data_IF_974267172225
#
_entry.id   IF_974267172225
#
_cell.length_a   1.000
_cell.length_b   1.000
_cell.length_c   1.000
_cell.angle_alpha   90.00
_cell.angle_beta   90.00
_cell.angle_gamma   90.00
#
_symmetry.space_group_name_H-M   'P 1'
#
loop_
_entity.id
_entity.type
_entity.pdbx_description
1 polymer ?
#
# COMPACT_ATOMS: atom_id res chain seq x y z
N UNK A 1 -0.97 19.97 20.79
CA UNK A 1 -0.58 18.66 21.18
C UNK A 1 0.29 18.83 21.49
N UNK A 2 0.80 18.06 22.65
CA UNK A 2 2.25 17.14 23.48
C UNK A 2 2.97 16.92 22.41
N UNK A 3 4.07 17.60 22.18
CA UNK A 3 5.24 16.72 21.29
C UNK A 3 5.41 15.57 21.77
N UNK A 4 5.43 14.50 20.91
CA UNK A 4 6.05 13.14 21.11
C UNK A 4 6.94 12.64 20.30
N UNK A 5 7.45 11.52 20.11
CA UNK A 5 8.77 11.15 19.60
C UNK A 5 8.35 10.12 19.05
N UNK A 6 8.42 9.71 17.65
CA UNK A 6 7.87 8.49 16.98
C UNK A 6 9.35 8.06 16.53
N UNK A 7 9.18 6.24 16.08
CA UNK A 7 9.72 5.02 15.26
C UNK A 7 9.08 4.49 15.24
N UNK A 8 9.28 4.63 13.13
CA UNK A 8 8.28 4.13 12.89
C UNK A 8 9.19 2.97 11.67
N UNK A 9 8.91 1.83 11.58
CA UNK A 9 9.58 0.38 11.11
C UNK A 9 8.88 0.34 9.81
N UNK A 10 9.46 0.12 8.22
CA UNK A 10 8.87 -0.13 7.27
C UNK A 10 10.30 -0.92 6.05
N UNK A 11 9.45 -1.63 5.87
CA UNK A 11 10.41 -2.54 4.44
C UNK A 11 10.93 -1.64 3.65
N UNK A 12 10.22 -0.55 3.02
CA UNK A 12 10.59 0.56 2.56
C UNK A 12 10.37 1.85 2.53
N UNK A 13 10.61 2.86 2.29
CA UNK A 13 10.60 4.22 2.45
C UNK A 13 11.24 5.21 1.20
N UNK A 14 10.45 5.80 0.39
CA UNK A 14 10.72 7.25 -0.80
C UNK A 14 12.58 7.77 -0.61
N UNK A 15 12.90 7.31 -1.73
CA UNK A 15 13.14 6.96 -2.91
C UNK A 15 13.26 5.57 -2.69
N UNK A 16 13.27 4.84 -2.15
CA UNK A 16 13.28 3.32 -2.21
C UNK A 16 12.48 2.41 -1.83
N UNK A 17 11.77 2.83 -2.48
CA UNK A 17 9.61 1.55 -2.37
C UNK A 17 9.55 1.07 -3.82
N UNK A 18 8.34 0.81 -3.47
CA UNK A 18 7.40 0.20 -4.46
C UNK A 18 5.90 -0.17 -4.09
N UNK A 19 5.19 0.74 -4.56
CA UNK A 19 3.99 0.73 -3.92
C UNK A 19 4.07 1.37 -2.63
N UNK A 20 1.94 1.91 -2.67
CA UNK A 20 1.55 2.40 -1.62
C UNK A 20 1.42 2.60 0.11
N UNK A 21 2.21 1.31 0.43
CA UNK A 21 2.95 1.22 1.73
C UNK A 21 3.76 2.13 2.51
N UNK A 22 4.46 2.34 1.56
CA UNK A 22 5.99 2.92 1.54
C UNK A 22 5.41 4.51 1.33
N UNK A 23 4.57 5.01 0.55
CA UNK A 23 3.59 6.35 0.48
C UNK A 23 3.21 6.86 1.72
N UNK A 24 2.58 5.87 1.86
CA UNK A 24 1.48 5.86 3.42
C UNK A 24 2.46 6.19 4.78
N UNK A 25 3.79 5.45 4.66
CA UNK A 25 4.54 5.92 5.89
C UNK A 25 4.87 6.88 5.43
N UNK A 26 5.45 7.89 4.41
CA UNK A 26 6.22 8.75 4.03
C UNK A 26 4.84 10.11 4.84
N UNK A 27 4.07 9.86 3.88
CA UNK A 27 2.76 10.99 4.42
C UNK A 27 2.39 11.04 6.09
N UNK A 28 2.27 9.69 6.61
CA UNK A 28 2.28 9.65 8.11
C UNK A 28 3.17 10.41 8.35
N UNK A 29 4.59 9.53 8.29
CA UNK A 29 5.86 10.66 8.86
C UNK A 29 6.14 12.51 8.73
N UNK A 30 5.56 12.56 7.43
CA UNK A 30 5.77 14.25 7.11
C UNK A 30 5.05 14.99 7.99
N UNK A 31 3.24 14.40 7.57
CA UNK A 31 2.50 15.47 8.51
C UNK A 31 2.54 15.05 9.68
N UNK A 32 3.07 14.11 10.48
CA UNK A 32 3.25 14.14 12.07
C UNK A 32 4.65 15.02 12.32
N UNK A 33 5.58 15.41 11.44
CA UNK A 33 6.57 16.21 11.76
C UNK A 33 5.72 17.64 11.60
N UNK A 34 5.10 18.13 10.74
CA UNK A 34 4.41 19.43 10.32
C UNK A 34 3.21 19.50 11.83
N UNK A 35 3.08 18.95 12.42
CA UNK A 35 2.33 19.17 13.48
C UNK A 35 3.17 19.31 14.70
N UNK A 36 4.96 19.63 14.51
CA UNK A 36 6.00 18.96 16.08
C UNK A 36 6.52 18.20 16.13
N UNK A 37 6.04 17.09 16.01
CA UNK A 37 6.63 15.83 16.41
C UNK A 37 7.47 15.34 15.77
N UNK A 38 8.56 14.66 16.71
CA UNK A 38 10.02 14.31 16.45
C UNK A 38 9.88 13.00 15.41
N UNK A 39 9.99 12.48 14.07
CA UNK A 39 9.69 11.31 14.16
C UNK A 39 10.94 10.76 13.12
N UNK A 40 10.91 9.44 13.48
CA UNK A 40 12.32 8.46 12.73
C UNK A 40 11.59 7.26 12.32
N UNK A 41 12.47 7.10 11.09
CA UNK A 41 11.53 5.82 10.29
C UNK A 41 12.90 5.03 9.67
N UNK A 42 12.67 3.65 10.28
CA UNK A 42 14.14 2.71 10.20
C UNK A 42 13.82 1.52 8.49
N UNK A 43 13.95 1.48 8.17
CA UNK A 43 13.64 0.95 6.51
C UNK A 43 15.26 -0.06 5.99
N UNK A 44 14.37 -1.26 5.43
CA UNK A 44 15.47 -1.81 4.54
C UNK A 44 15.74 -1.63 2.99
N UNK A 45 17.32 -1.10 3.01
CA UNK A 45 17.62 -1.16 1.68
C UNK A 45 18.22 -2.58 0.91
N UNK A 46 18.51 -3.55 1.80
CA UNK A 46 18.42 -5.14 1.00
C UNK A 46 17.26 -5.35 0.55
N UNK A 47 16.10 -5.01 1.20
CA UNK A 47 14.64 -5.08 0.64
C UNK A 47 14.54 -4.79 -0.98
N UNK A 48 15.13 -3.06 -0.84
CA UNK A 48 15.31 -2.29 -2.35
C UNK A 48 15.85 -3.24 -3.42
N UNK A 49 16.72 -3.30 -3.31
CA UNK A 49 18.32 -3.92 -4.11
C UNK A 49 17.53 -4.85 -4.54
N UNK A 50 17.39 -6.14 -3.64
CA UNK A 50 16.44 -7.48 -3.59
C UNK A 50 15.30 -7.36 -5.34
N UNK A 51 14.99 -6.52 -5.15
CA UNK A 51 13.81 -6.14 -6.45
C UNK A 51 14.64 -5.59 -7.58
N UNK A 52 15.22 -4.89 -7.13
CA UNK A 52 16.30 -3.69 -8.47
C UNK A 52 17.32 -3.69 -8.38
N UNK A 53 17.87 -5.03 -8.62
CA UNK A 53 19.55 -5.43 -8.61
C UNK A 53 20.27 -4.24 -9.17
N UNK A 54 19.83 -3.44 -10.25
CA UNK A 54 20.67 -2.97 -11.38
C UNK A 54 20.45 -1.21 -10.38
N UNK A 55 19.93 -1.27 -9.46
CA UNK A 55 20.56 0.06 -8.76
C UNK A 55 21.59 -0.07 -8.19
N UNK A 56 22.17 1.24 -8.80
CA UNK A 56 23.86 1.59 -8.34
C UNK A 56 23.95 2.84 -7.59
N UNK A 57 22.74 3.68 -7.36
CA UNK A 57 22.94 4.96 -6.11
C UNK A 57 23.54 4.86 -4.93
N UNK A 58 24.16 5.49 -4.69
CA UNK A 58 24.63 6.31 -3.35
C UNK A 58 23.34 5.55 -2.23
N UNK A 59 23.98 5.32 -1.08
CA UNK A 59 23.44 4.99 -0.05
C UNK A 59 23.54 6.19 0.78
N UNK A 60 22.93 7.29 1.20
CA UNK A 60 23.04 8.19 2.06
C UNK A 60 23.19 7.47 3.62
N UNK A 61 24.25 7.29 4.30
CA UNK A 61 23.84 7.41 5.51
C UNK A 61 22.78 7.95 6.39
N UNK A 62 22.22 7.61 6.98
CA UNK A 62 21.09 8.36 7.94
C UNK A 62 20.86 9.78 7.73
N UNK A 63 19.94 10.18 7.06
CA UNK A 63 19.74 11.53 6.18
C UNK A 63 18.65 12.36 6.96
N UNK A 64 18.64 13.39 7.37
CA UNK A 64 16.96 13.81 7.50
C UNK A 64 16.51 14.38 6.07
N UNK A 65 15.40 14.21 5.89
CA UNK A 65 14.20 14.50 4.79
C UNK A 65 13.12 15.14 4.88
N UNK A 66 12.82 16.50 4.86
CA UNK A 66 11.43 17.20 4.95
C UNK A 66 11.08 16.68 6.77
N UNK A 67 12.29 17.18 7.45
CA UNK A 67 12.31 16.98 9.01
C UNK A 67 12.05 15.48 9.49
N UNK A 68 11.86 14.53 8.54
CA UNK A 68 12.19 13.18 8.98
C UNK A 68 13.41 12.56 9.07
N UNK A 69 13.48 12.06 10.26
CA UNK A 69 15.10 11.60 10.44
C UNK A 69 15.23 9.61 10.22
N UNK A 70 15.68 9.48 9.28
CA UNK A 70 15.91 8.12 8.19
C UNK A 70 16.93 7.09 8.77
N UNK A 71 16.63 6.23 9.10
CA UNK A 71 17.60 4.69 8.97
C UNK A 71 17.38 3.99 8.20
N UNK A 72 18.32 4.27 6.85
CA UNK A 72 18.47 2.96 6.18
C UNK A 72 19.45 1.80 6.60
N UNK A 73 18.74 0.93 6.43
CA UNK A 73 19.00 -0.34 6.89
C UNK A 73 19.63 -1.77 5.69
N UNK A 74 21.16 -1.64 6.13
CA UNK A 74 21.80 -2.36 5.08
C UNK A 74 22.65 -3.48 5.75
N UNK A 75 22.82 -4.48 5.72
CA UNK A 75 23.23 -5.84 6.38
C UNK A 75 24.23 -6.38 5.80
N UNK A 76 25.57 -6.25 6.83
CA UNK A 76 26.85 -6.84 5.96
C UNK A 76 26.51 -8.21 5.47
N UNK A 77 25.56 -9.31 5.63
CA UNK A 77 24.95 -10.05 4.98
C UNK A 77 24.45 -9.63 3.98
N UNK A 78 24.09 -8.48 3.56
CA UNK A 78 23.00 -7.94 2.10
C UNK A 78 22.00 -9.35 1.59
N UNK A 79 21.87 -9.82 0.91
CA UNK A 79 20.97 -11.03 0.25
C UNK A 79 21.00 -12.02 1.48
N UNK A 80 21.91 -12.69 2.35
CA UNK A 80 21.75 -13.73 2.80
C UNK A 80 21.03 -13.73 4.15
N UNK A 81 20.52 -12.19 4.55
CA UNK A 81 20.12 -12.13 5.66
C UNK A 81 18.60 -11.75 5.54
N UNK A 82 17.98 -11.33 4.55
CA UNK A 82 16.88 -11.23 3.63
C UNK A 82 16.45 -13.22 3.68
N UNK A 83 17.11 -13.95 2.88
CA UNK A 83 16.82 -14.97 3.57
C UNK A 83 16.62 -15.87 4.41
N UNK A 84 17.90 -15.38 5.48
CA UNK A 84 17.59 -15.92 6.89
C UNK A 84 15.84 -15.37 7.45
N UNK A 85 15.93 -14.05 7.25
CA UNK A 85 14.92 -13.60 7.68
C UNK A 85 13.81 -13.84 7.14
N UNK A 86 13.61 -14.54 6.03
CA UNK A 86 12.36 -15.08 5.45
C UNK A 86 11.59 -16.44 6.20
N UNK A 87 13.36 -17.09 5.92
CA UNK A 87 12.78 -18.62 6.38
C UNK A 87 12.98 -18.73 7.82
N UNK A 88 13.18 -17.92 8.88
CA UNK A 88 13.41 -17.78 10.34
C UNK A 88 11.99 -16.88 11.22
N UNK A 89 11.94 -15.78 10.15
CA UNK A 89 11.28 -15.12 10.55
C UNK A 89 11.94 -13.59 11.15
N UNK A 90 13.36 -14.14 11.37
CA UNK A 90 14.24 -13.16 12.28
C UNK A 90 15.43 -12.57 11.22
N UNK A 91 15.56 -11.38 11.81
CA UNK A 91 17.25 -10.96 11.60
C UNK A 91 17.87 -10.31 12.49
N UNK A 92 19.04 -11.13 13.07
CA UNK A 92 19.59 -10.39 14.41
C UNK A 92 20.15 -9.00 13.95
N UNK A 93 20.98 -8.64 12.75
CA UNK A 93 21.45 -7.58 12.33
C UNK A 93 20.27 -6.57 12.33
N UNK A 94 19.17 -6.56 11.92
CA UNK A 94 17.85 -5.69 12.12
C UNK A 94 17.96 -5.65 13.78
N UNK A 95 17.50 -6.81 14.58
CA UNK A 95 17.17 -6.86 16.39
C UNK A 95 18.21 -6.01 16.61
N UNK A 96 19.66 -5.44 16.48
CA UNK A 96 20.16 -5.28 16.98
C UNK A 96 20.53 -3.51 17.09
N UNK A 97 20.21 -2.67 16.02
CA UNK A 97 19.77 -1.58 15.14
C UNK A 97 18.73 -1.08 15.98
N UNK A 98 17.31 -1.92 15.44
CA UNK A 98 16.11 -1.50 16.39
C UNK A 98 16.43 -1.33 17.72
N UNK A 99 17.46 -2.19 18.63
CA UNK A 99 16.84 -2.22 20.07
C UNK A 99 18.30 -0.56 19.94
N UNK A 100 19.35 -0.63 19.43
CA UNK A 100 20.22 0.42 19.37
C UNK A 100 19.37 2.06 19.08
N UNK A 101 18.47 2.14 18.34
CA UNK A 101 17.51 2.86 18.16
C UNK A 101 16.34 3.24 19.46
N UNK A 102 16.27 2.41 19.63
CA UNK A 102 15.33 2.44 20.56
C UNK A 102 15.76 2.95 22.05
N UNK A 103 16.76 2.34 22.32
CA UNK A 103 17.75 3.15 23.36
C UNK A 103 18.33 4.56 23.28
N UNK A 104 18.59 4.99 21.82
CA UNK A 104 19.11 6.27 21.38
C UNK A 104 17.81 7.49 21.45
N UNK A 105 16.77 7.09 21.03
CA UNK A 105 15.58 7.73 20.40
C UNK A 105 14.84 7.76 21.63
N UNK A 106 14.56 6.56 22.77
CA UNK A 106 13.56 6.45 23.42
C UNK A 106 12.37 6.87 23.08
N UNK A 107 11.72 6.30 22.22
CA UNK A 107 10.14 6.85 21.67
C UNK A 107 8.77 6.90 22.33
N UNK A 108 8.12 7.60 22.14
CA UNK A 108 6.48 7.58 23.06
C UNK A 108 5.82 6.71 22.53
N UNK A 109 5.87 6.62 20.40
CA UNK A 109 5.06 5.36 19.71
C UNK A 109 5.89 4.80 18.97
N UNK A 110 6.33 3.44 18.93
CA UNK A 110 6.83 2.43 18.10
C UNK A 110 5.47 2.34 17.22
N UNK A 111 5.36 2.03 15.69
CA UNK A 111 4.60 2.34 14.98
C UNK A 111 5.11 1.56 13.66
N UNK A 112 4.59 0.15 13.80
CA UNK A 112 5.21 -0.81 12.60
C UNK A 112 4.20 -0.69 11.26
N UNK A 113 4.96 -1.02 10.11
CA UNK A 113 4.46 -0.85 9.26
C UNK A 113 4.34 -2.23 8.26
N UNK A 114 4.98 -2.08 6.89
CA UNK A 114 5.70 -3.36 6.21
C UNK A 114 6.64 -3.77 6.95
N UNK A 115 6.54 -4.88 7.54
CA UNK A 115 8.12 -5.52 8.04
C UNK A 115 8.09 -6.68 7.48
N UNK A 116 8.39 -7.17 6.20
CA UNK A 116 8.42 -8.09 5.46
C UNK A 116 9.96 -8.55 5.65
N UNK A 117 10.99 -7.52 5.17
CA UNK A 117 12.29 -7.66 5.16
C UNK A 117 13.05 -7.16 6.51
N UNK A 118 12.19 -6.69 7.51
CA UNK A 118 13.13 -6.68 8.80
C UNK A 118 12.67 -7.39 10.17
N UNK A 119 11.67 -8.69 9.19
CA UNK A 119 11.53 -9.81 10.93
C UNK A 119 10.28 -9.48 11.69
N UNK A 120 9.97 -10.21 12.13
CA UNK A 120 9.02 -10.21 13.35
C UNK A 120 9.54 -9.76 14.63
N UNK A 121 10.95 -10.07 15.05
CA UNK A 121 11.60 -9.70 16.14
C UNK A 121 11.63 -8.47 16.81
N UNK A 122 11.09 -7.38 15.39
CA UNK A 122 10.72 -5.87 15.50
C UNK A 122 9.81 -5.52 16.19
N UNK A 123 8.36 -6.46 16.28
CA UNK A 123 7.45 -6.32 17.00
C UNK A 123 7.37 -6.58 18.38
N UNK A 124 8.76 -7.17 18.95
CA UNK A 124 8.81 -7.35 20.73
C UNK A 124 9.04 -5.79 21.11
N UNK A 125 8.25 -5.33 22.06
CA UNK A 125 8.31 -4.46 22.95
C UNK A 125 9.15 -4.77 24.11
N UNK A 126 10.01 -3.21 24.22
CA UNK A 126 11.50 -3.59 24.73
C UNK A 126 11.13 -2.73 26.07
N UNK A 127 10.20 -2.00 25.77
CA UNK A 127 9.86 -0.72 27.07
C UNK A 127 8.48 0.01 26.85
N UNK A 128 8.67 1.39 27.28
CA UNK A 128 7.32 1.78 28.10
C UNK A 128 6.76 2.89 26.94
N UNK A 129 6.11 2.36 25.72
CA UNK A 129 5.62 2.85 24.66
C UNK A 129 4.50 2.89 24.17
N UNK A 130 3.65 3.14 22.95
CA UNK A 130 2.61 2.28 22.21
C UNK A 130 3.11 2.05 21.52
N UNK A 131 2.88 0.52 21.14
CA UNK A 131 3.58 -0.63 19.73
C UNK A 131 2.13 -0.88 18.72
N UNK A 132 2.51 -0.20 18.07
CA UNK A 132 1.43 -0.13 16.87
C UNK A 132 1.54 -1.10 15.91
N UNK A 133 0.60 -1.53 15.13
CA UNK A 133 1.02 -2.00 14.02
C UNK A 133 -0.35 -2.01 12.74
N UNK A 134 0.60 -0.85 11.71
CA UNK A 134 -0.90 -1.10 10.72
C UNK A 134 -0.47 -1.62 9.58
N UNK A 135 -1.66 -2.64 9.39
CA UNK A 135 -1.82 -3.61 8.44
C UNK A 135 -1.81 -3.06 6.75
N UNK A 136 -0.58 -2.87 6.20
CA UNK A 136 -0.94 -2.83 4.67
C UNK A 136 -1.02 -3.90 3.75
N UNK A 137 -0.90 -5.02 3.91
CA UNK A 137 -1.09 -5.96 3.43
C UNK A 137 -1.28 -7.43 4.05
N UNK A 138 -1.43 -8.53 3.87
CA UNK A 138 -1.86 -9.72 4.59
C UNK A 138 -0.99 -10.65 5.19
N UNK A 139 0.04 -10.01 5.45
CA UNK A 139 1.57 -10.44 5.83
C UNK A 139 1.10 -10.96 7.27
N UNK A 140 0.73 -10.61 8.51
CA UNK A 140 0.22 -11.33 10.03
C UNK A 140 -0.25 -12.73 9.53
N UNK A 141 -1.01 -12.61 8.47
CA UNK A 141 -2.17 -14.00 8.29
C UNK A 141 -1.85 -14.75 6.89
N UNK A 142 -1.05 -14.46 5.99
CA UNK A 142 -0.89 -15.24 4.90
C UNK A 142 0.70 -15.13 4.72
N UNK A 143 1.29 -16.52 4.54
CA UNK A 143 2.95 -16.90 3.84
C UNK A 143 2.94 -15.97 2.81
N UNK A 144 2.06 -15.59 1.99
CA UNK A 144 2.34 -15.05 0.48
C UNK A 144 2.37 -13.85 0.59
N UNK A 145 1.83 -13.27 1.38
CA UNK A 145 1.08 -11.51 2.20
C UNK A 145 -0.21 -10.94 1.13
N UNK A 146 -0.39 -12.02 0.29
CA UNK A 146 -1.76 -11.17 -1.01
C UNK A 146 -2.96 -12.17 -1.02
N UNK A 147 -3.47 -12.87 0.46
CA UNK A 147 -4.42 -13.85 0.53
C UNK A 147 -4.96 -14.73 -0.78
N UNK A 148 -4.02 -14.52 -1.71
CA UNK A 148 -4.60 -15.50 -2.95
C UNK A 148 -3.83 -17.04 -3.43
N UNK A 149 -4.54 -18.04 -3.36
CA UNK A 149 -4.56 -19.15 -3.23
C UNK A 149 -3.77 -19.81 -4.72
N UNK A 150 -2.38 -20.20 -4.15
CA UNK A 150 -1.21 -20.28 -5.36
C UNK A 150 -1.16 -19.30 -6.20
N UNK A 151 -1.39 -18.09 -5.79
CA UNK A 151 -1.07 -16.79 -6.19
C UNK A 151 -2.02 -16.87 -7.66
N UNK A 152 -3.28 -17.36 -7.46
CA UNK A 152 -4.20 -16.83 -8.87
C UNK A 152 -5.90 -16.70 -8.53
N UNK A 153 -6.16 -17.44 -7.15
CA UNK A 153 -7.59 -17.12 -6.70
C UNK A 153 -7.42 -16.66 -5.69
N UNK A 154 -8.62 -15.84 -4.45
CA UNK A 154 -8.63 -15.55 -3.26
C UNK A 154 -8.63 -16.72 -2.48
N UNK A 155 -8.00 -16.41 -1.55
CA UNK A 155 -7.63 -17.67 -0.42
C UNK A 155 -9.45 -17.61 0.20
N UNK A 156 -9.93 -18.67 0.19
CA UNK A 156 -10.62 -19.02 1.36
C UNK A 156 -10.70 -19.98 1.83
N UNK A 157 -9.73 -20.81 1.82
CA UNK A 157 -9.18 -22.54 2.73
C UNK A 157 -7.59 -22.24 2.92
N UNK A 158 -7.20 -21.76 4.31
CA UNK A 158 -6.05 -21.99 4.34
C UNK A 158 -5.27 -23.48 4.92
N UNK A 159 -4.28 -23.67 3.65
CA UNK A 159 -3.50 -24.68 3.43
C UNK A 159 -2.19 -24.56 3.28
N UNK A 160 -1.50 -23.20 3.91
CA UNK A 160 -0.34 -22.36 3.84
C UNK A 160 0.72 -22.80 3.64
N UNK A 161 0.76 -24.29 3.83
CA UNK A 161 2.18 -24.97 3.53
C UNK A 161 2.49 -25.76 1.87
N UNK A 162 1.31 -26.23 1.63
CA UNK A 162 1.25 -26.72 0.23
C UNK A 162 0.55 -25.50 -1.17
N UNK A 163 0.72 -24.55 -0.20
CA UNK A 163 0.15 -23.16 -1.37
C UNK A 163 1.41 -22.69 -1.41
N UNK A 164 2.45 -22.45 -0.40
CA UNK A 164 3.83 -21.78 -0.66
C UNK A 164 4.54 -22.58 -1.46
N UNK A 165 4.61 -23.63 -1.08
CA UNK A 165 5.86 -24.84 -1.61
C UNK A 165 5.12 -24.74 -3.17
N UNK A 166 4.13 -24.54 -3.38
CA UNK A 166 3.44 -25.32 -5.22
C UNK A 166 3.40 -23.63 -5.72
N UNK A 167 3.92 -22.21 -5.04
CA UNK A 167 4.13 -20.86 -5.25
C UNK A 167 5.77 -20.83 -5.50
N UNK A 168 6.59 -22.03 -5.65
CA UNK A 168 7.97 -21.75 -5.39
C UNK A 168 8.55 -21.17 -4.65
N UNK A 169 7.73 -21.17 -3.10
CA UNK A 169 8.87 -20.39 -1.95
C UNK A 169 8.95 -21.40 -1.03
N UNK A 170 9.30 -21.25 0.14
CA UNK A 170 10.03 -21.96 1.20
C UNK A 170 8.95 -21.52 2.48
N UNK A 171 8.05 -22.49 2.72
CA UNK A 171 7.08 -23.05 3.73
C UNK A 171 8.00 -22.05 4.96
N UNK A 172 6.98 -20.84 5.58
CA UNK A 172 7.37 -20.21 6.85
C UNK A 172 6.68 -20.77 8.13
N UNK A 173 7.73 -22.23 8.30
CA UNK A 173 7.34 -22.93 9.55
C UNK A 173 7.13 -22.36 11.22
N UNK A 174 8.16 -20.71 11.04
CA UNK A 174 7.83 -20.19 12.20
C UNK A 174 6.73 -19.59 12.55
N UNK A 175 5.88 -19.11 11.87
CA UNK A 175 4.57 -18.54 11.76
C UNK A 175 3.47 -19.70 12.46
N UNK A 176 4.52 -20.42 13.33
CA UNK A 176 3.29 -21.60 13.93
C UNK A 176 4.11 -21.78 15.40
N UNK A 177 5.10 -20.85 15.41
CA UNK A 177 5.95 -20.93 16.64
C UNK A 177 5.56 -20.20 17.63
N UNK A 178 5.53 -20.66 19.24
CA UNK A 178 5.56 -20.45 20.05
C UNK A 178 6.01 -18.40 20.44
N UNK A 179 7.20 -18.82 20.34
CA UNK A 179 7.71 -16.99 19.55
C UNK A 179 6.98 -15.99 19.09
N UNK A 180 6.37 -16.32 17.76
CA UNK A 180 5.77 -15.59 16.64
C UNK A 180 4.43 -15.07 17.83
N UNK A 181 3.81 -16.14 18.27
CA UNK A 181 2.61 -15.87 19.07
C UNK A 181 2.75 -14.90 20.18
N UNK A 182 3.80 -15.41 21.05
CA UNK A 182 4.07 -14.18 21.88
C UNK A 182 4.55 -12.76 22.12
N UNK A 183 5.25 -12.42 20.65
CA UNK A 183 5.84 -11.19 19.91
C UNK A 183 4.53 -10.59 19.24
N UNK A 184 3.18 -11.26 18.75
CA UNK A 184 1.91 -10.82 17.96
C UNK A 184 1.21 -10.31 19.33
N UNK A 185 1.68 -10.94 20.72
CA UNK A 185 0.53 -10.58 21.74
C UNK A 185 1.42 -8.92 22.37
N UNK A 186 3.10 -8.56 22.61
CA UNK A 186 3.42 -7.77 22.17
C UNK A 186 2.49 -5.74 21.30
N UNK A 187 2.17 -6.32 20.35
CA UNK A 187 1.48 -5.17 19.96
C UNK A 187 0.26 -4.87 20.38
N UNK A 188 0.08 -3.38 21.01
CA UNK A 188 -1.14 -2.93 21.82
C UNK A 188 -2.27 -2.87 20.89
N UNK A 189 -2.41 -2.29 19.57
CA UNK A 189 -3.13 -2.19 18.21
C UNK A 189 -2.75 -2.62 17.27
N UNK A 190 -3.52 -3.25 16.28
CA UNK A 190 -3.15 -3.39 15.50
C UNK A 190 -4.69 -2.57 14.39
N UNK A 191 -3.94 -1.56 13.56
CA UNK A 191 -4.74 -0.64 12.60
C UNK A 191 -4.63 -1.39 11.19
N UNK A 192 -6.46 -1.66 11.29
CA UNK A 192 -6.75 -1.94 9.54
C UNK A 192 -7.44 -0.87 8.71
N UNK A 193 -6.56 -0.84 7.63
CA UNK A 193 -6.74 0.41 7.15
C UNK A 193 -8.73 -0.04 5.96
N UNK A 194 -9.41 -1.03 6.09
CA UNK A 194 -10.70 -1.45 6.00
C UNK A 194 -11.41 -2.59 6.84
N UNK A 195 -12.44 -2.24 6.45
CA UNK A 195 -13.64 -3.70 7.81
C UNK A 195 -12.94 -4.77 6.97
N UNK A 196 -13.07 -4.96 6.36
CA UNK A 196 -12.61 -6.24 5.51
C UNK A 196 -11.37 -6.72 5.87
N UNK A 197 -10.25 -5.79 6.11
CA UNK A 197 -8.95 -6.56 6.50
C UNK A 197 -9.44 -6.64 8.06
N UNK A 198 -9.97 -5.41 9.19
CA UNK A 198 -10.22 -5.75 10.66
C UNK A 198 -10.71 -7.09 10.20
N UNK A 199 -12.21 -7.26 9.45
CA UNK A 199 -12.31 -9.09 9.82
C UNK A 199 -11.61 -9.97 9.50
N UNK A 200 -10.75 -10.01 8.54
CA UNK A 200 -10.06 -11.06 8.06
C UNK A 200 -8.84 -10.98 9.44
N UNK A 201 -8.21 -10.38 9.23
CA UNK A 201 -7.23 -10.34 10.61
C UNK A 201 -7.74 -10.92 12.17
N UNK A 202 -8.87 -10.56 12.37
CA UNK A 202 -9.76 -11.06 13.13
C UNK A 202 -10.23 -12.49 13.53
N UNK A 203 -10.37 -12.67 12.21
CA UNK A 203 -10.76 -14.16 11.89
C UNK A 203 -9.77 -15.10 12.04
N UNK A 204 -8.90 -14.78 11.76
CA UNK A 204 -7.45 -15.46 11.01
C UNK A 204 -6.26 -15.20 12.64
N UNK A 205 -5.98 -14.59 12.91
CA UNK A 205 -5.23 -14.16 14.17
C UNK A 205 -5.72 -15.46 15.06
N UNK A 206 -4.58 -15.96 15.74
CA UNK A 206 -4.62 -17.20 17.02
C UNK A 206 -4.50 -16.37 18.00
N UNK A 207 -4.59 -15.26 18.27
CA UNK A 207 -4.38 -14.49 19.17
C UNK A 207 -6.02 -13.50 19.31
N UNK A 208 -6.26 -12.51 20.14
CA UNK A 208 -7.03 -11.59 20.11
C UNK A 208 -6.62 -10.30 20.63
N UNK A 209 -5.80 -9.92 19.31
CA UNK A 209 -5.48 -8.13 19.95
C UNK A 209 -6.47 -7.43 19.41
N UNK A 210 -6.15 -5.88 20.05
CA UNK A 210 -6.85 -5.12 19.72
C UNK A 210 -6.88 -4.53 18.60
N UNK A 211 -8.23 -4.63 17.73
CA UNK A 211 -8.34 -4.01 16.15
C UNK A 211 -9.00 -3.37 15.42
N UNK A 212 -8.02 -1.84 15.45
CA UNK A 212 -9.26 -1.07 15.12
C UNK A 212 -9.18 -1.05 13.37
N UNK A 213 -10.30 -0.10 13.22
CA UNK A 213 -10.55 0.39 11.32
C UNK A 213 -9.88 1.83 11.28
N UNK A 214 -8.68 2.04 10.74
CA UNK A 214 -8.72 3.82 10.82
C UNK A 214 -8.26 3.49 8.96
N UNK A 215 -8.70 3.89 8.34
CA UNK A 215 -8.48 4.49 6.86
C UNK A 215 -7.22 4.69 6.43
N UNK A 216 -6.49 4.33 5.37
CA UNK A 216 -5.50 5.34 5.16
C UNK A 216 -5.88 6.43 4.59
N UNK A 217 -5.09 7.87 4.49
CA UNK A 217 -5.24 9.00 4.13
C UNK A 217 -4.62 8.93 2.63
N UNK A 218 -4.57 10.42 2.32
CA UNK A 218 -3.81 11.12 1.48
C UNK A 218 -3.49 12.96 1.89
N UNK A 219 -2.25 13.36 1.88
CA UNK A 219 -2.32 14.31 2.42
C UNK A 219 -3.17 15.53 1.85
N UNK A 220 -3.38 16.67 1.72
CA UNK A 220 -4.05 17.82 1.24
C UNK A 220 -3.30 18.05 -0.11
N UNK A 221 -4.44 18.15 -1.31
CA UNK A 221 -4.09 18.62 -2.35
C UNK A 221 -3.03 19.86 -2.73
N UNK A 222 -2.19 19.83 -3.84
CA UNK A 222 -1.43 21.31 -4.00
C UNK A 222 -2.16 22.11 -4.39
N UNK A 223 -2.71 23.47 -4.24
CA UNK A 223 -3.85 24.27 -4.32
C UNK A 223 -3.63 24.36 -6.15
N UNK A 224 -2.73 24.28 -6.51
CA UNK A 224 -2.20 24.90 -8.06
C UNK A 224 -1.61 23.29 -8.97
N UNK A 225 -3.31 22.83 -9.01
CA UNK A 225 -2.47 21.47 -9.88
C UNK A 225 -2.95 22.06 -11.17
N UNK A 226 -1.93 21.58 -12.26
CA UNK A 226 -2.00 22.05 -13.65
C UNK A 226 -2.95 20.78 -14.34
N UNK A 227 -3.12 21.93 -15.52
CA UNK A 227 -4.26 20.74 -16.47
C UNK A 227 -3.35 19.58 -16.84
N UNK A 228 -3.60 18.70 -17.83
CA UNK A 228 -3.27 18.00 -18.11
C UNK A 228 -2.99 18.13 -19.57
N UNK A 229 -1.64 17.06 -20.62
CA UNK A 229 -2.01 17.52 -21.67
C UNK A 229 -2.74 16.29 -22.50
N UNK A 230 -3.73 15.76 -21.84
CA UNK A 230 -4.49 14.82 -22.51
C UNK A 230 -6.24 15.25 -22.23
N UNK A 231 -6.82 14.83 -22.77
CA UNK A 231 -8.34 14.50 -22.50
C UNK A 231 -9.02 13.28 -23.11
N UNK A 232 -9.79 13.12 -22.16
CA UNK A 232 -11.02 11.80 -22.62
C UNK A 232 -10.26 10.85 -22.30
N UNK A 233 -9.93 10.17 -21.32
CA UNK A 233 -8.98 8.85 -20.81
C UNK A 233 -9.33 8.65 -19.49
N UNK A 234 -9.81 7.53 -19.69
CA UNK A 234 -9.74 6.60 -17.86
C UNK A 234 -8.41 6.14 -18.00
N UNK A 235 -8.17 6.26 -16.20
CA UNK A 235 -6.78 6.43 -15.52
C UNK A 235 -6.57 5.19 -15.03
N UNK A 236 -5.29 4.71 -15.31
CA UNK A 236 -4.50 3.28 -14.35
C UNK A 236 -3.80 4.10 -13.53
N UNK A 237 -3.45 3.63 -11.88
CA UNK A 237 -2.48 4.06 -11.44
C UNK A 237 -2.25 2.72 -10.30
N UNK A 238 -0.62 2.25 -10.93
CA UNK A 238 -0.45 1.12 -9.78
C UNK A 238 0.86 0.04 -10.45
N UNK A 239 0.89 -0.94 -9.89
CA UNK A 239 1.78 -1.72 -10.33
C UNK A 239 1.53 -2.79 -11.10
N UNK A 240 2.39 -2.77 -12.40
CA UNK A 240 2.19 -3.92 -13.48
C UNK A 240 1.93 -5.03 -12.93
N UNK A 241 1.27 -5.74 -12.43
CA UNK A 241 0.86 -6.81 -12.08
C UNK A 241 -0.02 -7.58 -12.27
N UNK A 242 0.02 -9.10 -12.54
CA UNK A 242 -1.43 -9.75 -12.66
C UNK A 242 -2.48 -9.64 -11.83
N UNK A 243 -2.05 -9.41 -10.49
CA UNK A 243 -3.52 -9.57 -9.14
C UNK A 243 -3.92 -8.18 -9.45
N UNK A 244 -3.34 -7.06 -10.36
CA UNK A 244 -4.15 -5.50 -10.30
C UNK A 244 -5.09 -5.67 -11.46
N UNK A 245 -5.09 -6.67 -12.28
CA UNK A 245 -6.19 -6.86 -13.65
C UNK A 245 -5.77 -6.13 -14.48
N UNK A 246 -4.89 -5.40 -14.63
CA UNK A 246 -4.25 -4.59 -15.62
C UNK A 246 -4.23 -5.65 -17.30
N UNK A 247 -3.52 -6.76 -17.40
CA UNK A 247 -4.09 -7.33 -18.87
C UNK A 247 -5.29 -7.56 -18.93
N UNK A 248 -6.10 -7.58 -18.31
CA UNK A 248 -7.44 -7.50 -18.59
C UNK A 248 -7.87 -6.29 -18.84
N UNK A 249 -7.81 -5.30 -18.10
CA UNK A 249 -8.40 -3.90 -18.55
C UNK A 249 -7.58 -3.30 -20.31
N UNK A 250 -6.36 -3.51 -20.78
CA UNK A 250 -6.06 -3.13 -21.80
C UNK A 250 -6.68 -4.15 -22.58
N UNK A 251 -6.99 -5.35 -22.59
CA UNK A 251 -8.29 -6.25 -23.85
C UNK A 251 -9.54 -5.43 -23.62
N UNK A 252 -9.98 -5.09 -22.63
CA UNK A 252 -10.88 -4.58 -23.19
C UNK A 252 -11.51 -3.16 -23.74
N UNK A 253 -9.67 -2.56 -23.59
CA UNK A 253 -9.43 -1.50 -24.47
C UNK A 253 -9.78 -1.84 -26.07
N UNK A 254 -9.22 -2.47 -26.32
CA UNK A 254 -8.66 -3.32 -27.72
C UNK A 254 -10.51 -3.73 -27.81
N UNK A 255 -11.59 -4.12 -27.12
CA UNK A 255 -12.33 -4.88 -27.49
C UNK A 255 -13.56 -4.20 -28.09
N UNK A 256 -13.33 -3.23 -26.79
CA UNK A 256 -14.57 -1.73 -26.99
C UNK A 256 -13.91 -1.12 -28.85
N UNK A 257 -12.61 -1.08 -29.09
CA UNK A 257 -12.40 -0.72 -29.76
C UNK A 257 -12.41 1.09 -30.10
N UNK A 258 -12.86 1.36 -31.38
CA UNK A 258 -12.87 2.92 -31.81
C UNK A 258 -15.25 3.13 -31.01
N UNK A 259 -15.48 2.06 -30.42
CA UNK A 259 -17.13 2.12 -29.95
C UNK A 259 -17.06 3.44 -28.75
N UNK A 260 -15.99 3.90 -28.23
CA UNK A 260 -15.72 5.04 -27.05
C UNK A 260 -14.80 5.64 -27.52
N UNK A 261 -14.93 7.37 -27.79
CA UNK A 261 -14.13 8.17 -28.11
C UNK A 261 -13.20 8.27 -26.43
N UNK A 262 -12.88 7.17 -26.14
CA UNK A 262 -11.72 7.79 -24.80
C UNK A 262 -10.64 6.85 -24.57
N UNK A 263 -9.58 7.37 -24.20
CA UNK A 263 -8.31 6.45 -24.11
C UNK A 263 -7.92 6.06 -23.43
N UNK A 264 -6.60 4.81 -22.87
CA UNK A 264 -6.42 4.99 -21.46
C UNK A 264 -5.02 5.36 -20.97
N UNK A 265 -4.94 5.96 -20.01
CA UNK A 265 -3.62 6.14 -19.39
C UNK A 265 -2.75 5.17 -18.31
N UNK A 266 -1.88 4.45 -19.01
CA UNK A 266 -1.38 3.63 -17.36
C UNK A 266 -0.21 4.08 -16.67
N UNK A 267 0.15 4.66 -15.29
CA UNK A 267 1.00 4.80 -15.10
C UNK A 267 1.17 4.02 -13.90
N UNK A 268 2.55 3.82 -14.01
CA UNK A 268 3.39 2.91 -13.30
C UNK A 268 4.26 1.28 -13.95
N UNK A 269 4.74 0.62 -13.25
CA UNK A 269 6.33 -0.03 -13.54
C UNK A 269 5.75 -1.41 -13.08
N UNK A 270 6.51 -2.72 -13.47
CA UNK A 270 5.95 -3.78 -13.02
C UNK A 270 6.35 -5.06 -13.98
N UNK A 271 6.35 -6.15 -13.75
CA UNK A 271 6.90 -7.28 -14.07
C UNK A 271 6.29 -7.16 -15.85
N UNK A 272 4.68 -6.68 -15.67
CA UNK A 272 3.90 -6.84 -17.05
C UNK A 272 4.34 -5.97 -17.99
N UNK A 273 5.00 -4.80 -17.74
CA UNK A 273 5.31 -3.92 -18.45
C UNK A 273 5.41 -3.95 -20.32
N UNK A 274 6.80 -4.95 -20.13
CA UNK A 274 6.96 -5.05 -21.56
C UNK A 274 6.23 -6.12 -22.72
N UNK A 275 5.43 -6.73 -21.31
CA UNK A 275 4.23 -7.33 -22.39
C UNK A 275 2.96 -6.92 -22.97
N UNK A 276 2.83 -5.55 -21.96
CA UNK A 276 1.55 -5.10 -22.12
C UNK A 276 2.37 -4.20 -23.57
N UNK A 277 3.14 -3.84 -23.46
CA UNK A 277 3.33 -2.96 -25.00
C UNK A 277 3.84 -3.83 -26.03
N UNK A 278 4.24 -4.76 -25.67
CA UNK A 278 4.39 -5.61 -26.97
C UNK A 278 2.87 -6.39 -27.89
N UNK A 279 1.75 -6.06 -26.13
CA UNK A 279 0.16 -6.38 -27.03
C UNK A 279 -0.32 -4.79 -27.58
N UNK A 280 0.33 -3.78 -27.10
CA UNK A 280 -0.45 -2.42 -27.65
C UNK A 280 0.01 -3.04 -29.40
N UNK A 281 1.37 -3.13 -29.32
CA UNK A 281 1.71 -2.79 -30.76
C UNK A 281 1.17 -3.72 -31.77
N UNK A 282 1.11 -5.09 -31.17
CA UNK A 282 0.78 -6.19 -31.99
C UNK A 282 -1.02 -5.52 -31.83
N UNK A 283 -1.64 -5.34 -31.12
CA UNK A 283 -3.03 -5.05 -31.90
C UNK A 283 -3.14 -3.52 -32.32
N UNK A 284 -2.14 -2.93 -32.39
CA UNK A 284 -2.34 -0.98 -33.01
C UNK A 284 -3.04 -0.44 -32.47
N UNK A 285 -2.74 -0.56 -31.02
CA UNK A 285 -3.82 0.17 -30.12
C UNK A 285 -2.59 1.71 -29.41
N UNK A 286 -1.91 1.90 -30.17
CA UNK A 286 -0.98 2.99 -29.95
C UNK A 286 -1.35 4.46 -29.80
N UNK A 287 -2.46 4.95 -30.04
CA UNK A 287 -3.17 5.28 -30.44
C UNK A 287 -4.15 5.75 -29.41
N UNK A 288 -4.72 4.44 -28.89
CA UNK A 288 -5.90 4.34 -27.63
C UNK A 288 -5.28 3.45 -26.08
N UNK A 289 -3.79 3.31 -25.98
CA UNK A 289 -3.41 2.92 -24.75
C UNK A 289 -2.22 3.51 -24.54
N UNK A 290 -1.40 4.33 -23.13
CA UNK A 290 -0.37 4.65 -23.22
C UNK A 290 0.13 4.49 -21.97
N UNK A 291 1.31 3.84 -22.39
CA UNK A 291 1.89 3.50 -21.14
C UNK A 291 3.05 4.30 -20.53
N UNK A 292 3.04 5.27 -19.59
CA UNK A 292 4.07 6.18 -19.08
C UNK A 292 4.87 5.50 -18.25
N UNK A 293 4.42 4.50 -17.53
CA UNK A 293 6.00 4.41 -16.57
C UNK A 293 5.67 4.79 -15.13
N UNK A 294 6.83 5.24 -15.02
CA UNK A 294 6.49 6.47 -13.94
C UNK A 294 6.56 7.67 -13.77
N UNK A 295 6.20 8.55 -13.12
CA UNK A 295 5.51 10.00 -13.64
C UNK A 295 6.01 10.69 -12.43
N UNK A 296 6.20 11.75 -12.41
CA UNK A 296 6.32 12.78 -10.85
C UNK A 296 4.98 13.37 -10.37
N UNK A 297 5.07 13.64 -8.86
CA UNK A 297 3.98 13.84 -8.41
C UNK A 297 3.35 14.57 -9.35
N UNK A 298 3.66 15.38 -9.16
CA UNK A 298 2.74 16.90 -10.16
C UNK A 298 1.86 16.65 -11.63
N UNK A 299 3.05 15.67 -12.40
CA UNK A 299 2.54 15.48 -13.33
C UNK A 299 0.79 14.22 -12.95
N UNK A 300 1.44 13.51 -12.15
CA UNK A 300 -0.07 12.38 -11.70
C UNK A 300 -1.24 13.14 -10.88
N UNK A 301 -0.87 13.84 -10.47
CA UNK A 301 -2.16 15.45 -9.91
C UNK A 301 -3.11 15.42 -11.14
N UNK A 302 -2.43 15.88 -12.07
CA UNK A 302 -2.60 16.51 -13.17
C UNK A 302 -3.47 15.33 -14.03
N UNK A 303 -2.84 14.51 -14.01
CA UNK A 303 -3.65 13.37 -14.44
C UNK A 303 -4.70 12.30 -13.56
N UNK A 304 -4.84 12.91 -12.40
CA UNK A 304 -6.07 12.60 -11.48
C UNK A 304 -6.92 13.51 -11.90
N UNK A 305 -6.77 14.66 -12.13
CA UNK A 305 -7.29 15.92 -12.13
C UNK A 305 -8.00 15.93 -13.57
N UNK A 306 -7.89 15.41 -14.30
CA UNK A 306 -8.44 15.78 -15.90
C UNK A 306 -8.97 14.30 -16.65
N UNK A 307 -8.81 12.88 -15.95
CA UNK A 307 -9.54 11.58 -16.30
C UNK A 307 -11.00 11.68 -16.46
N UNK A 308 -11.57 11.01 -16.45
CA UNK A 308 -12.67 10.53 -16.89
C UNK A 308 -13.23 9.64 -15.52
N UNK A 309 -12.05 8.60 -15.37
CA UNK A 309 -12.21 7.80 -14.20
C UNK A 309 -10.76 7.23 -13.46
N UNK A 310 -10.57 7.00 -12.42
CA UNK A 310 -9.40 5.96 -11.79
C UNK A 310 -9.87 4.60 -12.46
N UNK A 311 -9.46 3.42 -12.91
CA UNK A 311 -9.96 1.75 -13.00
C UNK A 311 -8.97 0.77 -12.54
N UNK A 312 -9.78 0.31 -11.06
CA UNK A 312 -8.82 -0.70 -10.75
C UNK A 312 -9.47 -1.89 -10.70
N UNK A 313 -9.45 -2.37 -12.14
CA UNK A 313 -9.59 -4.22 -12.27
C UNK A 313 -8.93 -5.11 -11.23
N UNK A 314 -8.64 -5.22 -10.01
CA UNK A 314 -7.95 -5.61 -9.13
C UNK A 314 -8.47 -6.89 -8.90
N UNK A 315 -7.67 -7.84 -9.03
CA UNK A 315 -8.33 -9.95 -8.58
C UNK A 315 -7.94 -9.70 -7.21
N UNK A 316 -7.13 -9.64 -7.21
CA UNK A 316 -6.50 -9.61 -5.07
C UNK A 316 -7.83 -8.92 -4.39
N UNK A 317 -7.36 -8.89 -3.29
CA UNK A 317 -7.74 -7.74 -2.44
C UNK A 317 -7.02 -6.66 -1.92
N UNK A 318 -7.76 -5.64 -2.05
CA UNK A 318 -7.30 -4.40 -2.29
C UNK A 318 -7.59 -4.32 -0.29
N UNK A 319 -6.19 -3.26 0.01
CA UNK A 319 -6.93 -3.27 1.58
C UNK A 319 -7.30 -1.58 1.66
N UNK A 320 -6.90 -0.88 1.40
CA UNK A 320 -7.48 0.97 0.72
C UNK A 320 -6.21 1.42 0.08
N UNK A 321 -6.16 1.92 -1.16
CA UNK A 321 -5.42 1.80 -2.10
C UNK A 321 -5.52 3.24 -2.19
N UNK A 322 -3.70 3.73 -1.34
CA UNK A 322 -3.72 5.24 -1.97
C UNK A 322 -4.48 5.37 -3.21
N UNK A 323 -4.25 5.17 -4.10
CA UNK A 323 -4.24 5.79 -5.45
C UNK A 323 -5.90 6.11 -5.62
N UNK A 324 -6.69 5.09 -4.92
CA UNK A 324 -7.91 5.63 -4.96
C UNK A 324 -8.32 6.69 -4.03
N UNK A 325 -7.81 6.75 -2.88
CA UNK A 325 -7.83 7.82 -2.38
C UNK A 325 -6.99 9.13 -2.98
N UNK A 326 -6.30 9.26 -3.42
CA UNK A 326 -5.64 10.39 -4.22
C UNK A 326 -6.53 10.69 -5.27
N UNK A 327 -7.38 9.88 -6.01
CA UNK A 327 -8.18 9.94 -7.34
C UNK A 327 -9.56 10.33 -6.44
N UNK A 328 -10.23 10.06 -5.41
CA UNK A 328 -11.21 10.59 -4.74
C UNK A 328 -11.19 12.16 -4.10
N UNK A 329 -9.77 12.40 -3.84
CA UNK A 329 -9.67 13.50 -3.01
C UNK A 329 -9.40 14.89 -4.04
N UNK A 330 -8.96 14.82 -5.46
CA UNK A 330 -9.21 15.33 -6.91
C UNK A 330 -10.56 14.99 -6.93
N UNK A 331 -12.00 14.68 -6.85
CA UNK A 331 -12.99 14.51 -6.80
C UNK A 331 -13.14 13.57 -8.00
N UNK A 332 -12.20 12.83 -8.56
CA UNK A 332 -12.32 11.81 -9.62
C UNK A 332 -13.05 10.28 -9.09
N UNK A 333 -13.93 10.10 -9.65
CA UNK A 333 -14.60 8.78 -9.64
C UNK A 333 -13.75 7.61 -10.01
N UNK A 334 -14.05 6.28 -9.03
CA UNK A 334 -12.85 5.25 -8.98
C UNK A 334 -14.07 3.72 -9.50
N UNK A 335 -13.48 3.20 -10.89
CA UNK A 335 -14.14 1.97 -11.19
C UNK A 335 -13.15 0.84 -10.68
N UNK A 336 -14.00 -0.02 -9.67
CA UNK A 336 -13.24 -1.35 -9.47
C UNK A 336 -13.70 -2.78 -9.11
N UNK A 337 -13.42 -3.25 -8.49
CA UNK A 337 -13.91 -4.93 -8.09
C UNK A 337 -14.12 -4.90 -6.22
N UNK A 338 -15.42 -5.50 -6.40
CA UNK A 338 -16.12 -5.51 -5.10
C UNK A 338 -14.51 -6.17 -4.30
N UNK A 339 -13.50 -6.48 -4.31
CA UNK A 339 -12.48 -7.12 -3.49
C UNK A 339 -11.94 -6.33 -2.33
N UNK A 340 -12.52 -6.71 -1.09
CA UNK A 340 -10.92 -5.89 0.06
C UNK A 340 -11.99 -4.67 0.00
N UNK A 341 -10.85 -3.78 0.98
CA UNK A 341 -11.50 -2.52 1.00
C UNK A 341 -11.67 -1.49 -0.53
N UNK A 342 -11.13 -1.97 -1.53
CA UNK A 342 -11.37 -0.91 -2.65
C UNK A 342 -12.94 -1.22 -3.02
N UNK A 343 -13.74 -2.18 -2.66
CA UNK A 343 -15.22 -1.98 -2.32
C UNK A 343 -15.69 -0.96 -1.68
N UNK A 344 -14.95 -0.99 -0.25
CA UNK A 344 -16.07 -0.22 0.62
C UNK A 344 -15.37 1.63 0.47
N UNK A 345 -14.57 2.17 -0.50
CA UNK A 345 -13.91 3.30 -1.18
C UNK A 345 -15.48 3.48 -2.14
N UNK A 346 -15.73 2.43 -3.12
CA UNK A 346 -16.45 2.91 -4.04
C UNK A 346 -17.92 2.58 -4.05
N UNK A 347 -18.32 2.21 -2.69
CA UNK A 347 -19.72 2.32 -2.40
C UNK A 347 -20.18 3.52 -1.94
N UNK A 348 -18.99 4.75 -1.40
CA UNK A 348 -19.30 5.39 -0.63
C UNK A 348 -19.70 6.72 -1.50
N UNK A 349 -19.38 6.10 -3.28
CA UNK A 349 -19.24 7.22 -3.87
C UNK A 349 -20.64 6.89 -4.76
N UNK A 350 -20.64 5.38 -5.44
CA UNK A 350 -21.65 4.96 -6.56
C UNK A 350 -21.66 3.48 -6.51
N UNK A 351 -22.21 2.67 -6.33
CA UNK A 351 -22.43 1.14 -5.86
C UNK A 351 -22.06 0.58 -8.00
N UNK A 352 -22.64 1.82 -8.70
CA UNK A 352 -22.59 1.32 -10.17
C UNK A 352 -21.34 1.11 -10.78
N UNK A 353 -20.27 1.87 -10.22
CA UNK A 353 -19.06 1.60 -10.06
C UNK A 353 -18.32 0.70 -9.71
N UNK A 354 -18.60 -0.47 -9.36
CA UNK A 354 -18.62 -1.62 -8.72
C UNK A 354 -18.32 -2.54 -10.02
N UNK A 355 -17.20 -3.07 -10.48
CA UNK A 355 -17.53 -4.22 -11.47
C UNK A 355 -17.45 -5.45 -10.95
N UNK A 356 -18.81 -6.18 -11.35
CA UNK A 356 -19.44 -6.95 -11.09
C UNK A 356 -18.89 -8.16 -12.62
N UNK A 357 -18.86 -9.84 -12.07
CA UNK A 357 -17.61 -10.63 -12.32
C UNK A 357 -17.27 -10.54 -14.34
N UNK A 358 -18.62 -10.13 -15.09
CA UNK A 358 -18.20 -9.63 -16.90
C UNK A 358 -18.38 -8.36 -17.10
N UNK A 359 -18.66 -7.27 -15.75
CA UNK A 359 -19.14 -6.16 -16.12
C UNK A 359 -18.07 -4.82 -16.42
N UNK A 360 -16.67 -4.62 -16.71
CA UNK A 360 -15.77 -3.83 -16.65
C UNK A 360 -15.70 -3.63 -18.11
N UNK A 361 -16.02 -4.00 -19.21
CA UNK A 361 -16.37 -3.30 -20.44
C UNK A 361 -18.10 -2.90 -20.22
N UNK A 362 -18.90 -3.46 -19.80
CA UNK A 362 -20.35 -2.37 -19.75
C UNK A 362 -20.13 -1.23 -19.06
N UNK A 363 -19.46 -1.17 -17.64
CA UNK A 363 -19.23 0.33 -17.16
C UNK A 363 -18.54 0.98 -18.02
N UNK A 364 -17.58 0.68 -18.47
CA UNK A 364 -16.10 1.53 -19.50
C UNK A 364 -17.39 2.26 -20.18
N UNK A 365 -17.90 1.24 -21.37
CA UNK A 365 -18.74 1.54 -22.58
C UNK A 365 -20.12 2.46 -21.94
N UNK A 366 -20.72 2.32 -21.04
CA UNK A 366 -21.84 3.21 -20.43
C UNK A 366 -21.51 3.97 -19.55
N UNK A 367 -20.32 4.58 -19.41
CA UNK A 367 -19.37 5.04 -18.32
C UNK A 367 -20.70 6.71 -18.98
N UNK A 368 -21.35 6.87 -17.86
CA UNK A 368 -22.28 8.85 -18.28
C UNK A 368 -21.39 9.61 -17.66
N UNK A 369 -20.73 10.96 -17.88
CA UNK A 369 -20.29 12.03 -17.17
C UNK A 369 -21.51 12.99 -17.57
N UNK A 370 -21.49 13.79 -15.75
CA UNK A 370 -20.69 13.91 -15.01
C UNK A 370 -21.07 13.50 -13.68
N UNK A 371 -20.22 12.56 -13.08
CA UNK A 371 -20.23 12.85 -11.54
C UNK A 371 -19.82 14.08 -10.77
N UNK A 372 -20.31 14.60 -9.98
CA UNK A 372 -20.17 15.51 -9.26
C UNK A 372 -19.05 15.17 -8.28
N UNK A 373 -17.59 16.28 -8.88
CA UNK A 373 -16.57 16.66 -8.40
C UNK A 373 -16.73 16.60 -7.02
N UNK A 374 -17.56 18.07 -6.37
CA UNK A 374 -17.73 17.88 -4.87
C UNK A 374 -18.80 17.08 -4.15
N UNK A 375 -19.06 16.29 -4.76
CA UNK A 375 -19.99 14.94 -4.10
C UNK A 375 -18.70 14.05 -3.80
N UNK A 376 -17.55 13.85 -4.44
CA UNK A 376 -16.74 12.37 -4.41
C UNK A 376 -15.39 13.51 -3.46
N UNK A 377 -15.57 14.38 -3.49
CA UNK A 377 -14.55 15.37 -2.24
C UNK A 377 -15.29 15.38 -1.32
N UNK A 378 -16.48 15.49 -1.00
CA UNK A 378 -17.30 15.34 0.40
C UNK A 378 -16.76 13.65 0.91
N UNK A 379 -16.88 13.07 0.07
CA UNK A 379 -16.79 11.43 0.62
C UNK A 379 -15.32 11.53 1.20
N UNK A 380 -14.27 12.15 0.55
CA UNK A 380 -12.62 12.18 0.85
C UNK A 380 -12.72 12.75 2.04
N UNK A 381 -13.49 14.35 2.04
CA UNK A 381 -12.99 14.70 3.53
C UNK A 381 -13.84 13.77 4.63
N UNK A 382 -14.65 13.52 4.93
CA UNK A 382 -15.65 13.03 5.28
C UNK A 382 -14.89 11.66 5.97
N UNK A 383 -14.24 10.60 5.19
CA UNK A 383 -14.22 9.64 5.55
C UNK A 383 -12.71 9.15 5.33
N UNK A 384 -11.61 9.82 4.51
CA UNK A 384 -10.45 9.76 4.07
C UNK A 384 -9.10 10.69 4.73
N UNK A 385 -9.64 11.93 5.36
CA UNK A 385 -8.68 12.84 5.50
C UNK A 385 -8.02 13.07 6.32
N UNK A 386 -6.85 13.81 6.00
CA UNK A 386 -6.04 13.64 7.04
C UNK A 386 -6.01 13.72 8.28
N UNK A 387 -6.99 14.57 8.60
CA UNK A 387 -7.61 15.15 9.69
C UNK A 387 -8.30 14.14 10.73
N UNK A 388 -9.33 13.80 9.91
CA UNK A 388 -10.14 12.48 10.00
C UNK A 388 -9.20 11.48 10.81
N UNK A 389 -8.27 11.46 9.84
CA UNK A 389 -7.30 10.02 10.61
C UNK A 389 -6.20 10.48 11.76
N UNK A 390 -5.77 11.35 11.75
CA UNK A 390 -5.12 12.12 12.57
C UNK A 390 -5.88 12.02 14.08
N UNK A 391 -7.17 12.45 14.04
CA UNK A 391 -7.86 12.11 15.17
C UNK A 391 -7.96 11.05 15.84
N UNK A 392 -8.02 10.14 15.42
CA UNK A 392 -8.75 8.87 15.34
C UNK A 392 -7.24 8.05 16.09
N UNK A 393 -6.08 7.89 15.16
CA UNK A 393 -4.97 8.06 16.15
C UNK A 393 -3.88 8.67 16.72
N UNK A 394 -4.53 9.97 17.24
CA UNK A 394 -4.04 10.53 18.51
C UNK A 394 -4.75 10.03 19.74
N UNK A 395 -5.94 9.85 19.35
CA UNK A 395 -7.04 9.04 20.16
C UNK A 395 -6.50 7.19 20.87
N UNK A 396 -6.49 6.64 19.93
CA UNK A 396 -5.51 5.65 19.89
C UNK A 396 -4.50 5.22 20.87
N UNK A 397 -3.43 6.45 20.77
CA UNK A 397 -2.44 6.68 20.94
C UNK A 397 -2.70 7.08 22.75
N UNK A 398 -3.16 8.39 22.92
CA UNK A 398 -3.64 8.38 24.25
C UNK A 398 -4.37 7.20 25.17
N UNK A 399 -5.16 6.47 24.64
CA UNK A 399 -5.76 5.32 25.29
C UNK A 399 -5.11 4.32 25.81
N UNK A 400 -3.47 4.02 24.49
CA UNK A 400 -2.68 2.67 25.02
C UNK A 400 -2.13 3.11 26.15
N UNK A 401 -1.47 4.27 26.08
CA UNK A 401 -0.58 5.30 27.18
C UNK A 401 -1.39 4.89 28.63
N UNK A 402 -2.42 5.17 29.04
CA UNK A 402 -3.01 5.33 29.95
C UNK A 402 -3.44 3.78 30.90
#
# INVERSE_FOLDING_TARGET
>A
METRTFLMTSSYYPPYHFGGDAVHVKYLSEELVKLGHEVHVMFSIDGFKYKKPDFNGSLENNEKRNGVDLYPLQSPLGKSDLYFTYLTGRSSYIKSRFSGLLKEIKPDVVHHHNIFFLGYNVLKKYGKYANLYTAHDYWLICQRFDLMKYGQNNCEHKNCFYCTLLSKRFPQIWRNSKSFMEVLGDIDTIIAPSNFMKDKLSESLPIKPNIVNIPNFVPRLPEDIRDSNYSNYFLYVGVLERHKGICNLVKIFKEIGMGIDAKLIIVGTGSLKKKIEEYITKNKLENKVFVMGWVSNDMLWSLYKDALALVMPSIWHENNPIAALEAISTGLPVIGTNNGGLGEIIEKIDRELIIKEDGLKGVITNFKKPYSKNKIKQVYDQFYSFEGFLRDYMKLIGDVQT
#
